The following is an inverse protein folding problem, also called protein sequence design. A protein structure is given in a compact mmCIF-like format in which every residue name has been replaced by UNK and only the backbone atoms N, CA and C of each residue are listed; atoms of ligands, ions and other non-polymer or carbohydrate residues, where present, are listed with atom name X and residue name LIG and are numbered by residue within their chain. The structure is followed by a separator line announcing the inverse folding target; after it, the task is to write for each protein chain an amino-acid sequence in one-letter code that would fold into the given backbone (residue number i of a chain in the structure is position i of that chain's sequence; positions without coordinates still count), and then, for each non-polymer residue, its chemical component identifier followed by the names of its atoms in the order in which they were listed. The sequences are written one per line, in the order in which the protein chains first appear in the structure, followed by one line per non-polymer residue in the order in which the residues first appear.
data_IF_168956168336
#
_entry.id   IF_168956168336
#
_cell.length_a   1.000
_cell.length_b   1.000
_cell.length_c   1.000
_cell.angle_alpha   90.00
_cell.angle_beta   90.00
_cell.angle_gamma   90.00
#
_symmetry.space_group_name_H-M   'P 1'
#
loop_
_entity.id
_entity.type
_entity.pdbx_description
1 polymer ?
#
# COMPACT_ATOMS: atom_id res chain seq x y z
N UNK A 1 9.31 -20.53 1.96
CA UNK A 1 9.50 -19.57 1.38
C UNK A 1 10.24 -18.67 2.45
N UNK A 2 10.98 -17.73 1.90
CA UNK A 2 11.89 -16.85 1.87
C UNK A 2 11.85 -15.18 0.90
N UNK A 3 12.42 -14.49 1.95
CA UNK A 3 12.79 -13.14 1.44
C UNK A 3 14.19 -12.57 1.36
N UNK A 4 14.70 -11.78 0.21
CA UNK A 4 15.96 -11.43 0.59
C UNK A 4 15.54 -9.48 0.70
N UNK A 5 16.06 -9.62 2.33
CA UNK A 5 16.27 -8.76 2.74
C UNK A 5 17.68 -8.05 1.76
N UNK A 6 17.81 -6.40 1.90
CA UNK A 6 19.27 -5.75 1.39
C UNK A 6 18.94 -4.42 1.97
N UNK A 7 20.41 -3.95 2.50
CA UNK A 7 20.64 -2.79 2.86
C UNK A 7 21.85 -2.27 2.40
N UNK A 8 22.37 -0.88 1.81
CA UNK A 8 23.27 -0.56 1.63
C UNK A 8 24.11 0.26 2.85
N UNK A 9 23.80 0.36 4.42
CA UNK A 9 24.06 0.77 5.78
C UNK A 9 23.60 -0.58 6.67
N UNK A 10 24.77 -0.53 7.49
CA UNK A 10 24.23 -1.48 8.69
C UNK A 10 22.45 -0.88 9.41
N UNK A 11 21.60 -2.00 9.60
CA UNK A 11 20.36 -1.71 9.89
C UNK A 11 20.09 -2.56 11.24
N UNK A 12 19.18 -2.24 12.25
CA UNK A 12 18.66 -2.93 13.10
C UNK A 12 18.13 -4.02 13.15
N UNK A 13 17.19 -5.71 13.48
CA UNK A 13 16.55 -6.34 13.52
C UNK A 13 16.13 -6.46 15.45
N UNK A 14 14.81 -6.26 15.47
CA UNK A 14 14.28 -6.29 16.69
C UNK A 14 13.53 -8.19 16.35
N UNK A 15 13.85 -8.57 17.46
CA UNK A 15 12.58 -9.43 17.72
C UNK A 15 11.80 -9.01 18.82
N UNK A 16 10.42 -9.02 18.43
CA UNK A 16 9.09 -8.39 18.94
C UNK A 16 8.60 -9.07 19.94
N UNK A 17 8.52 -10.41 20.18
CA UNK A 17 8.88 -11.35 21.25
C UNK A 17 9.49 -10.89 22.14
N UNK A 18 10.98 -11.15 22.33
CA UNK A 18 11.72 -10.98 23.13
C UNK A 18 12.26 -9.12 23.75
N UNK A 19 11.95 -8.31 22.46
CA UNK A 19 12.93 -7.12 22.64
C UNK A 19 14.08 -7.16 22.35
N UNK A 20 14.95 -7.92 22.00
CA UNK A 20 16.14 -8.25 21.67
C UNK A 20 16.67 -7.43 20.57
N UNK A 21 17.19 -6.80 20.67
CA UNK A 21 17.78 -5.74 19.03
C UNK A 21 19.64 -6.08 19.24
N UNK A 22 19.32 -6.38 17.17
CA UNK A 22 20.72 -6.75 16.86
C UNK A 22 20.82 -6.00 15.91
N UNK A 23 22.40 -5.72 15.67
CA UNK A 23 22.45 -5.05 14.30
C UNK A 23 23.39 -5.20 13.44
N UNK A 24 22.91 -5.65 12.66
CA UNK A 24 23.07 -5.95 11.21
C UNK A 24 24.37 -5.23 10.33
N UNK A 25 24.97 -5.90 9.37
CA UNK A 25 26.35 -4.90 8.49
C UNK A 25 25.50 -5.15 7.25
N UNK A 26 26.07 -4.07 6.25
CA UNK A 26 25.60 -3.79 5.40
C UNK A 26 25.32 -5.15 4.77
N UNK A 27 24.35 -5.34 3.41
CA UNK A 27 24.71 -6.52 2.92
C UNK A 27 23.10 -7.38 2.56
N UNK A 28 23.56 -8.23 1.52
CA UNK A 28 21.94 -9.39 1.41
C UNK A 28 21.93 -10.63 2.04
N UNK A 29 20.69 -10.70 3.07
CA UNK A 29 20.27 -11.82 3.83
C UNK A 29 19.02 -12.34 3.23
N UNK A 30 19.06 -13.73 3.40
CA UNK A 30 18.13 -14.49 3.20
C UNK A 30 17.08 -14.27 4.72
N UNK A 31 15.66 -14.17 4.83
CA UNK A 31 14.98 -14.22 5.99
C UNK A 31 14.00 -15.59 5.27
N UNK A 32 13.86 -16.53 6.50
CA UNK A 32 13.84 -17.98 6.19
C UNK A 32 12.43 -18.11 7.54
N UNK A 33 11.65 -18.58 7.02
CA UNK A 33 10.69 -19.64 8.40
C UNK A 33 11.41 -21.22 8.52
N UNK A 34 11.71 -21.24 9.65
CA UNK A 34 12.54 -22.97 10.07
C UNK A 34 11.72 -23.21 11.57
N UNK A 35 10.95 -24.18 11.45
CA UNK A 35 10.09 -24.66 12.55
C UNK A 35 9.40 -23.33 13.35
N UNK A 36 8.19 -22.91 12.94
CA UNK A 36 7.96 -21.67 13.04
C UNK A 36 8.57 -20.03 13.58
N UNK A 37 9.82 -20.04 13.20
CA UNK A 37 11.06 -19.38 13.88
C UNK A 37 11.40 -19.02 12.69
N UNK A 38 11.94 -17.81 13.11
CA UNK A 38 12.56 -16.53 11.99
C UNK A 38 14.17 -16.70 11.44
N UNK A 39 14.61 -16.64 10.38
CA UNK A 39 16.40 -17.13 10.05
C UNK A 39 16.81 -15.60 9.69
N UNK A 40 17.96 -15.17 9.75
CA UNK A 40 18.79 -14.02 9.17
C UNK A 40 19.99 -14.70 9.04
N UNK A 41 20.53 -15.24 7.99
CA UNK A 41 22.34 -15.09 8.60
C UNK A 41 22.52 -16.49 9.59
N UNK A 42 22.94 -15.96 10.48
CA UNK A 42 23.54 -16.92 11.16
C UNK A 42 22.58 -16.32 12.96
N UNK A 43 21.29 -15.43 12.74
CA UNK A 43 21.05 -15.16 13.56
C UNK A 43 19.55 -16.09 13.76
N UNK A 44 18.61 -16.78 14.78
CA UNK A 44 17.83 -16.75 14.83
C UNK A 44 16.86 -16.02 15.56
N UNK A 45 15.49 -15.63 15.71
CA UNK A 45 14.71 -14.50 16.18
C UNK A 45 13.46 -15.75 16.59
N UNK A 46 12.47 -15.45 17.42
CA UNK A 46 10.76 -15.54 17.19
C UNK A 46 10.64 -15.74 16.72
N UNK A 47 9.12 -15.91 16.41
CA UNK A 47 7.99 -15.80 15.07
C UNK A 47 7.98 -14.26 14.80
N UNK A 48 8.08 -13.33 14.84
CA UNK A 48 8.04 -12.38 14.47
C UNK A 48 9.02 -10.84 15.12
N UNK A 49 9.65 -10.36 14.05
CA UNK A 49 10.84 -9.40 14.19
C UNK A 49 10.17 -7.60 13.33
N UNK A 50 11.36 -6.74 13.59
CA UNK A 50 10.97 -5.95 13.26
C UNK A 50 12.17 -5.83 12.49
N UNK A 51 12.29 -5.04 11.19
CA UNK A 51 13.58 -4.54 10.95
C UNK A 51 13.24 -3.24 10.32
N UNK A 52 14.62 -2.44 10.76
CA UNK A 52 14.66 -0.71 11.26
C UNK A 52 16.06 -0.62 10.06
N UNK A 53 15.97 0.67 10.20
CA UNK A 53 17.34 1.65 9.58
C UNK A 53 17.76 2.57 10.79
N UNK A 54 18.51 3.13 10.73
CA UNK A 54 19.31 3.93 11.60
C UNK A 54 18.68 5.22 10.66
N UNK A 55 18.89 6.43 11.87
CA UNK A 55 18.25 7.54 11.07
C UNK A 55 19.43 8.27 10.32
N UNK A 56 18.69 8.66 9.12
CA UNK A 56 19.92 9.06 8.23
C UNK A 56 20.19 8.17 6.85
N UNK A 57 20.70 6.72 7.33
CA UNK A 57 20.94 5.52 6.82
C UNK A 57 20.19 4.89 5.51
N UNK A 58 20.06 4.53 4.84
CA UNK A 58 19.31 3.82 3.64
C UNK A 58 18.18 2.72 3.77
N UNK A 59 17.32 2.82 3.53
CA UNK A 59 16.05 2.20 3.76
C UNK A 59 16.58 0.90 3.23
N UNK A 60 16.06 0.03 3.83
CA UNK A 60 16.40 -1.54 3.95
C UNK A 60 15.12 -2.27 2.79
N UNK A 61 15.82 -2.74 1.67
CA UNK A 61 15.07 -3.25 0.54
C UNK A 61 14.53 -4.97 0.95
N UNK A 62 13.45 -5.29 0.28
CA UNK A 62 12.83 -6.73 0.66
C UNK A 62 12.83 -6.56 -1.02
N UNK A 63 13.51 -8.13 -1.80
CA UNK A 63 13.21 -8.36 -3.09
C UNK A 63 13.88 -7.42 -4.12
N UNK A 64 14.39 -6.34 -3.41
CA UNK A 64 15.57 -5.33 -4.41
C UNK A 64 14.59 -4.15 -4.90
N UNK A 65 12.93 -4.02 -4.11
CA UNK A 65 12.58 -2.92 -3.31
C UNK A 65 12.64 -2.13 -1.83
N UNK A 66 12.81 -0.72 -2.18
CA UNK A 66 12.78 0.01 -0.94
C UNK A 66 11.53 0.52 -0.99
N UNK A 67 11.59 0.19 0.92
CA UNK A 67 10.00 0.64 1.12
C UNK A 67 10.61 1.99 2.56
N UNK A 68 9.38 2.94 2.51
CA UNK A 68 9.72 3.67 3.61
C UNK A 68 8.65 2.97 4.78
N UNK A 69 9.37 3.91 5.83
CA UNK A 69 8.35 3.47 6.96
C UNK A 69 9.32 1.68 7.78
N UNK A 70 8.30 1.08 8.35
CA UNK A 70 9.32 0.28 8.70
C UNK A 70 9.04 -1.25 8.51
N UNK A 71 9.50 -2.39 8.74
CA UNK A 71 9.19 -3.35 7.84
C UNK A 71 8.97 -4.92 8.79
N UNK A 72 7.81 -5.36 9.25
CA UNK A 72 7.79 -6.05 10.30
C UNK A 72 7.41 -7.66 9.26
N UNK A 73 8.34 -8.72 9.67
CA UNK A 73 7.91 -9.65 9.20
C UNK A 73 7.70 -10.71 10.38
N UNK A 74 6.74 -11.82 10.04
CA UNK A 74 6.28 -12.87 11.25
C UNK A 74 5.42 -14.57 10.16
N UNK A 75 5.95 -15.29 11.08
CA UNK A 75 5.81 -16.43 10.36
C UNK A 75 4.25 -16.39 10.89
N UNK A 76 3.62 -17.68 9.39
CA UNK A 76 2.15 -17.73 9.68
C UNK A 76 1.96 -19.21 9.28
N UNK A 77 2.40 -20.08 10.06
CA UNK A 77 2.50 -21.57 9.84
C UNK A 77 3.79 -21.78 9.66
N UNK A 78 3.91 -22.39 8.26
CA UNK A 78 5.19 -22.36 7.56
C UNK A 78 5.62 -21.27 6.59
N UNK A 79 5.00 -20.31 6.46
CA UNK A 79 4.53 -18.95 5.60
C UNK A 79 5.67 -17.73 6.22
N UNK A 80 6.21 -17.28 5.26
CA UNK A 80 6.69 -16.06 5.82
C UNK A 80 5.29 -14.44 5.49
N UNK A 81 5.05 -14.03 6.17
CA UNK A 81 4.24 -12.67 6.16
C UNK A 81 5.62 -11.43 6.12
N UNK A 82 5.17 -10.52 5.52
CA UNK A 82 6.15 -9.59 5.39
C UNK A 82 5.21 -7.88 5.51
N UNK A 83 4.66 -7.44 6.44
CA UNK A 83 4.50 -6.19 6.47
C UNK A 83 5.16 -5.02 6.19
N UNK A 84 4.94 -3.84 5.58
CA UNK A 84 5.32 -2.58 5.44
C UNK A 84 4.25 -1.56 6.02
N UNK A 85 5.06 -1.00 7.55
CA UNK A 85 4.23 -0.38 8.63
C UNK A 85 4.58 1.15 7.92
N UNK A 86 3.82 1.92 6.83
CA UNK A 86 3.98 3.38 6.56
C UNK A 86 3.03 4.15 6.59
N UNK A 87 3.51 5.28 6.93
CA UNK A 87 2.64 6.38 7.13
C UNK A 87 1.81 6.57 5.44
N UNK A 88 0.29 6.58 5.73
CA UNK A 88 -0.88 6.88 4.65
C UNK A 88 -0.25 7.84 3.46
N UNK A 89 0.20 9.08 3.90
CA UNK A 89 0.50 9.81 2.73
C UNK A 89 1.85 9.85 2.00
N UNK A 90 2.67 8.79 2.78
CA UNK A 90 3.65 8.27 1.94
C UNK A 90 3.48 7.25 1.72
N UNK A 91 2.75 6.57 1.28
CA UNK A 91 1.95 5.06 0.94
C UNK A 91 1.11 5.55 -0.34
N UNK A 92 0.37 6.59 -0.63
CA UNK A 92 -0.11 7.64 -1.31
C UNK A 92 0.87 8.04 -2.41
N UNK A 93 2.19 8.51 -2.11
CA UNK A 93 3.35 8.94 -2.83
C UNK A 93 3.45 7.55 -3.89
N UNK A 94 3.69 6.15 -2.96
CA UNK A 94 3.93 5.13 -3.85
C UNK A 94 2.69 4.72 -4.82
N UNK A 95 1.71 4.85 -4.72
CA UNK A 95 0.57 4.10 -5.19
C UNK A 95 0.22 4.89 -6.38
N UNK A 96 -0.05 5.99 -6.13
CA UNK A 96 -0.91 7.03 -7.04
C UNK A 96 0.09 7.35 -8.17
N UNK A 97 0.88 7.48 -8.45
CA UNK A 97 1.87 7.37 -9.71
C UNK A 97 1.56 6.23 -10.79
N UNK A 98 0.72 5.23 -10.11
CA UNK A 98 0.66 4.37 -11.65
C UNK A 98 -0.93 4.33 -11.91
N UNK A 99 -1.59 5.33 -11.00
CA UNK A 99 -3.11 5.56 -11.69
C UNK A 99 -3.08 7.27 -12.34
N UNK A 100 -1.92 7.72 -12.08
CA UNK A 100 -2.14 9.64 -12.57
C UNK A 100 -0.96 9.90 -13.33
N UNK A 101 -1.25 10.59 -14.72
CA UNK A 101 -0.04 10.89 -14.73
C UNK A 101 0.00 12.25 -14.71
N UNK A 102 1.96 13.14 -14.75
CA UNK A 102 1.74 14.44 -14.35
C UNK A 102 0.93 15.64 -15.12
N UNK A 103 0.84 14.81 -16.38
CA UNK A 103 0.31 15.67 -17.55
C UNK A 103 -1.71 16.62 -17.07
N UNK A 104 -2.02 15.55 -16.37
CA UNK A 104 -3.58 15.92 -15.98
C UNK A 104 -3.74 16.49 -14.96
N UNK A 105 -4.90 17.65 -15.29
CA UNK A 105 -5.25 18.40 -14.71
C UNK A 105 -4.83 18.56 -12.71
N UNK A 106 -4.45 19.80 -12.56
CA UNK A 106 -3.88 19.65 -11.18
C UNK A 106 -4.98 19.24 -9.73
N UNK A 107 -6.10 19.55 -10.10
CA UNK A 107 -7.93 19.24 -9.41
C UNK A 107 -8.05 17.81 -9.77
N UNK A 108 -7.64 17.39 -10.91
CA UNK A 108 -7.74 15.53 -11.40
C UNK A 108 -7.15 15.04 -10.46
N UNK A 109 -5.97 15.42 -10.38
CA UNK A 109 -5.19 14.75 -9.36
C UNK A 109 -5.22 14.89 -7.76
N UNK A 110 -5.49 15.82 -7.59
CA UNK A 110 -6.01 15.97 -6.11
C UNK A 110 -7.47 14.88 -5.85
N UNK A 111 -8.40 14.84 -6.77
CA UNK A 111 -9.58 14.53 -6.71
C UNK A 111 -9.31 12.52 -6.67
N UNK A 112 -7.91 11.99 -7.30
CA UNK A 112 -8.18 10.98 -7.34
C UNK A 112 -6.75 10.43 -6.26
N UNK A 113 -6.02 11.78 -5.02
CA UNK A 113 -5.03 11.52 -4.26
C UNK A 113 -6.47 11.03 -3.07
N UNK A 114 -7.65 11.96 -3.14
CA UNK A 114 -8.78 11.68 -1.94
C UNK A 114 -9.34 10.77 -2.31
N UNK A 115 -10.04 10.30 -3.95
CA UNK A 115 -10.66 9.34 -3.83
C UNK A 115 -9.93 7.71 -3.00
N UNK A 116 -8.20 7.71 -3.58
CA UNK A 116 -7.15 6.65 -3.05
C UNK A 116 -6.96 6.46 -1.55
N UNK A 117 -7.07 7.69 -0.99
CA UNK A 117 -6.69 7.90 0.94
C UNK A 117 -8.33 7.34 1.23
N UNK A 118 -9.24 7.74 0.53
CA UNK A 118 -10.79 7.50 1.00
C UNK A 118 -10.90 5.59 0.71
N UNK A 119 -10.21 5.06 -0.30
CA UNK A 119 -10.00 3.47 -0.08
C UNK A 119 -9.05 2.97 0.78
N UNK A 120 -8.05 3.65 0.80
CA UNK A 120 -7.34 2.92 1.52
C UNK A 120 -7.71 3.24 3.07
N UNK A 121 -8.33 4.48 3.69
CA UNK A 121 -9.14 4.41 5.02
C UNK A 121 -9.64 3.26 5.10
N UNK A 122 -11.23 2.93 3.85
CA UNK A 122 -11.90 2.03 4.27
C UNK A 122 -11.45 0.41 4.31
N UNK A 123 -10.49 0.43 3.44
CA UNK A 123 -9.49 -1.43 3.41
C UNK A 123 -9.41 -1.20 5.04
N UNK A 124 -8.22 -0.27 5.63
CA UNK A 124 -7.63 -0.07 7.05
C UNK A 124 -8.86 -0.54 8.09
N UNK A 125 -10.09 0.37 7.37
CA UNK A 125 -11.25 0.14 8.69
C UNK A 125 -11.88 -2.02 8.55
N UNK A 126 -11.96 -2.05 7.18
CA UNK A 126 -12.75 -3.37 7.21
C UNK A 126 -11.83 -4.04 7.57
N UNK A 127 -10.40 -4.18 7.37
CA UNK A 127 -9.20 -5.00 7.80
C UNK A 127 -8.89 -5.06 9.30
N UNK A 128 -9.12 -4.19 10.18
CA UNK A 128 -8.66 -3.10 11.19
C UNK A 128 -8.06 -4.80 11.94
N UNK A 129 -9.14 -5.95 12.37
CA UNK A 129 -8.99 -7.31 12.89
C UNK A 129 -7.97 -7.79 11.59
N UNK A 130 -7.30 -7.81 10.93
CA UNK A 130 -6.10 -8.97 10.26
C UNK A 130 -5.00 -8.40 10.16
N UNK A 131 -4.11 -9.72 9.73
CA UNK A 131 -2.78 -9.21 9.81
C UNK A 131 -2.28 -8.21 8.74
N UNK A 132 -2.78 -7.38 8.03
CA UNK A 132 -2.51 -6.70 7.03
C UNK A 132 -3.75 -5.61 6.69
N UNK A 133 -3.82 -4.10 6.14
CA UNK A 133 -4.57 -3.58 6.05
C UNK A 133 -4.76 -3.90 4.25
N UNK A 134 -3.42 -3.69 3.56
CA UNK A 134 -3.97 -4.15 2.01
C UNK A 134 -2.67 -4.61 1.53
N UNK A 135 -3.10 -5.60 0.46
CA UNK A 135 -1.58 -6.49 -0.60
C UNK A 135 -0.73 -5.37 -1.29
N UNK A 136 0.44 -5.42 -1.43
CA UNK A 136 0.63 -5.10 -2.34
C UNK A 136 0.40 -4.63 -4.00
N UNK A 137 -0.31 -6.07 -3.94
CA UNK A 137 -0.91 -6.12 -5.67
C UNK A 137 -2.47 -5.84 -5.14
N UNK A 138 -2.95 -5.27 -4.36
CA UNK A 138 -4.38 -4.68 -4.51
C UNK A 138 -4.54 -4.21 -6.02
N UNK A 139 -6.23 -4.51 -6.23
CA UNK A 139 -6.41 -4.06 -7.78
C UNK A 139 -6.58 -2.75 -7.73
N UNK A 140 -6.65 -1.80 -6.86
CA UNK A 140 -6.75 -0.67 -6.68
C UNK A 140 -5.80 0.50 -6.44
N UNK A 141 -5.34 -0.15 -5.71
CA UNK A 141 -3.84 0.27 -4.95
C UNK A 141 -2.82 -0.59 -4.99
N UNK A 142 -1.79 -0.69 -6.36
CA UNK A 142 -0.74 -1.39 -6.53
C UNK A 142 0.43 -0.42 -5.43
N UNK A 143 1.06 -1.17 -4.42
CA UNK A 143 2.50 -0.93 -3.93
C UNK A 143 3.49 -1.28 -4.45
N UNK A 144 4.56 -0.30 -4.65
CA UNK A 144 5.72 -0.62 -5.47
C UNK A 144 6.81 -0.40 -4.44
N UNK A 145 6.73 0.27 -3.29
CA UNK A 145 7.78 1.44 -3.05
C UNK A 145 8.13 2.32 -3.04
N UNK A 146 8.97 3.34 -2.41
CA UNK A 146 9.73 4.55 -2.79
C UNK A 146 9.99 4.60 -4.04
N UNK A 147 10.38 3.45 -5.11
CA UNK A 147 10.73 3.66 -6.02
C UNK A 147 10.00 4.34 -7.19
N UNK A 148 8.63 4.13 -6.67
CA UNK A 148 7.51 4.21 -7.44
C UNK A 148 7.45 5.83 -7.77
N UNK A 149 8.04 6.48 -6.19
CA UNK A 149 7.20 7.73 -5.88
C UNK A 149 8.20 8.95 -6.82
N UNK A 150 7.02 9.34 -7.18
CA UNK A 150 6.87 11.23 -8.57
C UNK A 150 6.55 12.40 -7.62
N UNK A 151 7.82 13.21 -7.41
CA UNK A 151 7.61 14.74 -7.17
C UNK A 151 6.60 15.43 -7.57
N UNK A 152 6.60 15.29 -8.70
CA UNK A 152 5.36 16.13 -9.31
C UNK A 152 3.62 15.53 -8.61
N UNK A 153 3.39 14.59 -8.36
CA UNK A 153 2.32 14.06 -8.01
C UNK A 153 2.35 14.62 -6.33
N UNK A 154 3.35 14.16 -5.42
CA UNK A 154 3.33 13.88 -4.00
C UNK A 154 3.20 15.45 -4.01
N UNK A 155 2.98 16.96 -4.37
CA UNK A 155 2.84 17.75 -4.26
C UNK A 155 1.01 17.96 -3.66
N UNK A 156 0.76 17.31 -4.65
CA UNK A 156 -1.30 16.93 -4.73
C UNK A 156 -1.52 16.09 -3.89
N UNK A 157 -0.97 15.59 -3.51
CA UNK A 157 -1.31 14.17 -2.04
C UNK A 157 -0.82 14.85 -0.50
N UNK A 158 0.17 15.85 -1.00
CA UNK A 158 0.38 16.35 0.09
C UNK A 158 -0.95 17.82 0.31
N UNK A 159 -1.01 18.96 -0.69
CA UNK A 159 -2.31 19.69 -0.75
C UNK A 159 -3.44 19.15 -0.45
N UNK A 160 -3.84 18.09 -0.26
CA UNK A 160 -5.08 17.10 0.28
C UNK A 160 -4.90 16.71 1.28
N UNK A 161 -3.66 16.35 1.90
CA UNK A 161 -3.62 15.72 3.18
C UNK A 161 -4.54 15.59 4.26
N UNK A 162 -5.22 14.49 4.74
CA UNK A 162 -6.48 14.62 5.52
C UNK A 162 -7.36 14.44 5.06
N UNK A 163 -7.90 14.32 3.96
CA UNK A 163 -9.16 14.58 3.24
C UNK A 163 -9.39 13.87 2.50
N UNK A 164 -10.28 12.90 3.48
CA UNK A 164 -11.16 11.67 2.76
C UNK A 164 -12.63 11.50 2.46
N UNK A 165 -13.37 10.82 1.87
CA UNK A 165 -14.64 10.67 1.47
C UNK A 165 -15.23 9.75 2.83
N UNK A 166 -16.58 10.21 3.28
CA UNK A 166 -17.10 9.72 4.60
C UNK A 166 -18.38 9.18 4.03
N UNK A 167 -19.20 8.25 4.01
CA UNK A 167 -20.65 7.86 4.16
C UNK A 167 -21.69 8.90 4.70
N UNK A 168 -22.86 8.94 4.72
CA UNK A 168 -23.26 9.34 5.89
C UNK A 168 -23.84 9.12 7.46
N UNK A 169 -22.99 8.19 7.83
CA UNK A 169 -22.28 7.90 9.21
C UNK A 169 -21.11 7.93 9.50
N UNK A 170 -20.40 8.66 8.53
CA UNK A 170 -19.05 9.23 8.87
C UNK A 170 -17.93 8.11 8.35
N UNK A 171 -18.09 6.68 8.41
CA UNK A 171 -17.70 5.62 7.68
C UNK A 171 -16.63 6.26 6.36
N UNK A 172 -15.16 5.90 6.54
CA UNK A 172 -14.91 5.77 5.14
C UNK A 172 -15.38 5.25 4.19
N UNK A 173 -15.66 5.75 2.85
CA UNK A 173 -16.13 5.12 1.77
C UNK A 173 -15.31 4.18 0.59
N UNK A 174 -15.55 3.46 0.09
CA UNK A 174 -15.24 2.20 -1.07
C UNK A 174 -14.71 3.34 -2.21
N UNK A 175 -14.12 3.78 -2.17
CA UNK A 175 -14.05 4.68 -3.28
C UNK A 175 -13.35 4.14 -4.49
N UNK A 176 -13.80 3.18 -5.12
CA UNK A 176 -13.30 2.11 -6.49
C UNK A 176 -13.11 3.21 -7.82
N UNK A 177 -12.40 3.01 -8.69
CA UNK A 177 -12.00 4.03 -9.64
C UNK A 177 -12.13 3.03 -11.18
N UNK A 178 -12.78 3.70 -12.07
CA UNK A 178 -12.35 3.13 -13.70
C UNK A 178 -11.78 3.76 -14.54
N UNK A 179 -11.13 3.48 -15.43
CA UNK A 179 -10.64 4.24 -16.67
C UNK A 179 -11.61 5.22 -18.15
N UNK A 180 -13.06 4.41 -17.87
CA UNK A 180 -13.70 5.01 -18.19
C UNK A 180 -15.01 4.01 -18.07
N UNK A 181 -16.14 5.00 -18.36
CA UNK A 181 -17.69 4.40 -17.50
C UNK A 181 -18.43 4.33 -18.70
N UNK A 182 -17.87 4.41 -20.36
CA UNK A 182 -18.88 4.31 -21.17
C UNK A 182 -19.99 5.62 -21.19
N UNK A 183 -20.09 6.57 -20.71
CA UNK A 183 -21.26 7.90 -20.63
C UNK A 183 -21.87 7.42 -19.20
N UNK A 184 -21.95 6.43 -18.60
CA UNK A 184 -22.75 6.12 -17.16
C UNK A 184 -21.90 5.12 -16.41
N UNK A 185 -21.65 5.36 -15.15
CA UNK A 185 -21.83 4.49 -13.76
C UNK A 185 -22.35 3.08 -13.76
N UNK A 186 -22.19 1.97 -13.74
CA UNK A 186 -22.84 1.04 -12.93
C UNK A 186 -22.80 1.10 -11.70
N UNK A 187 -24.28 1.04 -11.13
CA UNK A 187 -24.31 0.81 -9.18
C UNK A 187 -23.90 -0.44 -8.66
N UNK A 188 -23.19 -0.06 -7.32
CA UNK A 188 -22.77 -1.33 -7.06
C UNK A 188 -23.55 -2.92 -6.96
N UNK A 189 -24.63 -2.13 -6.77
CA UNK A 189 -26.00 -3.54 -7.27
C UNK A 189 -25.91 -3.99 -8.47
N UNK A 190 -25.63 -3.66 -9.39
CA UNK A 190 -25.52 -4.28 -10.76
C UNK A 190 -24.24 -4.87 -11.07
N UNK A 191 -22.71 -4.37 -10.31
CA UNK A 191 -21.86 -5.09 -10.34
C UNK A 191 -21.57 -6.28 -9.20
N UNK A 192 -21.90 -5.94 -8.33
CA UNK A 192 -21.64 -6.68 -6.96
C UNK A 192 -22.71 -7.33 -6.69
N UNK A 193 -23.73 -7.47 -6.98
CA UNK A 193 -24.85 -7.72 -6.37
C UNK A 193 -25.50 -6.98 -5.18
N UNK A 194 -24.77 -6.29 -4.59
CA UNK A 194 -25.11 -5.33 -3.36
C UNK A 194 -25.54 -4.24 -3.52
N UNK A 195 -26.31 -4.05 -2.45
CA UNK A 195 -26.21 -2.28 -2.69
C UNK A 195 -25.87 -1.24 -1.31
N UNK A 196 -25.11 -0.37 -1.92
CA UNK A 196 -24.08 0.64 -1.33
C UNK A 196 -24.64 2.20 -1.84
N UNK A 197 -25.07 2.71 -0.58
CA UNK A 197 -25.91 4.05 -0.92
C UNK A 197 -25.49 5.37 -1.52
N UNK A 198 -24.05 4.91 -1.68
CA UNK A 198 -23.08 6.08 -2.26
C UNK A 198 -22.77 5.51 -3.39
N UNK A 199 -22.58 4.41 -3.86
CA UNK A 199 -22.38 3.81 -5.14
C UNK A 199 -23.37 3.58 -6.32
N UNK A 200 -24.08 4.67 -6.59
CA UNK A 200 -25.45 4.71 -7.35
C UNK A 200 -24.69 4.67 -8.80
N UNK A 201 -25.91 4.41 -10.09
CA UNK A 201 -25.16 4.83 -11.16
C UNK A 201 -25.62 6.56 -11.31
N UNK A 202 -24.42 7.02 -11.87
CA UNK A 202 -24.97 8.06 -12.47
C UNK A 202 -24.63 8.53 -13.71
N UNK A 203 -24.90 9.76 -14.58
CA UNK A 203 -24.36 10.22 -15.82
C UNK A 203 -22.35 10.61 -15.54
N UNK A 204 -21.96 10.12 -16.72
CA UNK A 204 -20.33 10.39 -16.50
C UNK A 204 -20.63 10.83 -18.29
N UNK A 205 -19.17 11.92 -18.11
CA UNK A 205 -18.77 12.96 -19.49
C UNK A 205 -17.62 12.49 -19.87
N UNK A 206 -17.49 11.05 -20.09
CA UNK A 206 -16.46 10.31 -20.75
C UNK A 206 -16.11 10.35 -22.49
N UNK A 207 -17.06 10.76 -22.71
CA UNK A 207 -17.20 10.12 -24.70
C UNK A 207 -15.59 10.75 -25.50
N UNK A 208 -15.00 11.63 -24.76
CA UNK A 208 -13.67 11.73 -25.50
C UNK A 208 -12.46 10.72 -24.87
N UNK A 209 -12.55 9.98 -23.93
CA UNK A 209 -11.84 9.21 -23.87
C UNK A 209 -11.58 7.61 -24.73
N UNK A 210 -10.12 7.31 -24.93
CA UNK A 210 -9.88 6.23 -25.36
C UNK A 210 -10.71 5.18 -26.03
N UNK A 211 -10.97 4.96 -24.16
CA UNK A 211 -11.62 3.72 -23.33
C UNK A 211 -13.19 3.83 -23.50
N UNK A 212 -13.55 4.84 -24.06
CA UNK A 212 -14.90 4.97 -24.05
C UNK A 212 -15.59 4.11 -24.68
N UNK A 213 -15.40 3.03 -25.72
CA UNK A 213 -16.18 1.91 -26.46
C UNK A 213 -15.65 1.01 -25.66
N UNK A 214 -15.92 0.53 -24.96
CA UNK A 214 -15.22 -1.80 -24.81
C UNK A 214 -16.51 -2.15 -24.79
N UNK A 215 -16.17 -3.50 -25.05
CA UNK A 215 -16.50 -5.23 -25.51
C UNK A 215 -16.27 -5.78 -24.82
N UNK A 216 -17.28 -6.42 -23.93
CA UNK A 216 -17.42 -7.79 -23.23
C UNK A 216 -17.21 -9.41 -24.03
#
# INVERSE_FOLDING_TARGET
YSAEISCDDEFTVEDLATGKVITIPEGKYFLNVKEGKLTMGEHTFSNKIAINRFEGKSLPQINKRRYAGALVAQTQGDRLLVNNIVNLELYLCSVLPSKTMPIWPDEAIKAQAVAARSYAKYMMWQNADNAYDLTANDKELTYQGTGAEKAAISKFIKATSGQFLVDGAGNPVQAVTTSSTGGKTASAKEVWGKEISYLQSVEDYDSDSPEYKWEY
#
